data_IF_956020374906
#
_entry.id   IF_956020374906
#
_cell.length_a   1.000
_cell.length_b   1.000
_cell.length_c   1.000
_cell.angle_alpha   90.00
_cell.angle_beta   90.00
_cell.angle_gamma   90.00
#
_symmetry.space_group_name_H-M   'P 1'
#
loop_
_entity.id
_entity.type
_entity.pdbx_description
1 polymer ?
#
# COMPACT_ATOMS: atom_id res chain seq x y z
N UNK A 1 3.60 2.58 -21.01
CA UNK A 1 4.82 3.21 -19.99
C UNK A 1 4.00 3.62 -18.33
N UNK A 2 3.25 2.36 -17.36
CA UNK A 2 3.11 2.52 -16.09
C UNK A 2 3.45 2.97 -15.50
N UNK A 3 3.13 4.56 -14.52
CA UNK A 3 4.42 5.00 -13.43
C UNK A 3 4.01 4.04 -12.14
N UNK A 4 4.85 3.26 -11.95
CA UNK A 4 4.54 1.94 -11.07
C UNK A 4 4.80 2.55 -9.28
N UNK A 5 5.30 4.16 -9.15
CA UNK A 5 5.38 4.98 -8.60
C UNK A 5 3.63 4.91 -7.42
N UNK A 6 2.58 5.34 -8.19
CA UNK A 6 1.38 5.56 -7.78
C UNK A 6 0.99 4.32 -7.28
N UNK A 7 1.32 3.01 -8.06
CA UNK A 7 0.70 1.76 -7.04
C UNK A 7 1.27 1.56 -5.80
N UNK A 8 2.67 1.94 -5.79
CA UNK A 8 3.84 1.30 -4.81
C UNK A 8 3.41 2.17 -3.36
N UNK A 9 2.79 3.39 -3.92
CA UNK A 9 2.67 4.22 -2.74
C UNK A 9 0.77 4.26 -1.87
N UNK A 10 -0.02 3.56 -2.57
CA UNK A 10 -1.25 2.92 -2.45
C UNK A 10 -1.08 1.90 -1.34
N UNK A 11 -0.25 0.60 -2.03
CA UNK A 11 -0.39 -0.40 -2.01
C UNK A 11 0.95 -0.97 -1.85
N UNK A 12 1.64 -0.87 -1.06
CA UNK A 12 2.82 -1.15 -1.02
C UNK A 12 3.46 -2.57 -1.14
N UNK A 13 2.69 -3.50 -1.60
CA UNK A 13 2.46 -5.27 -1.33
C UNK A 13 2.09 -5.91 -2.62
N UNK A 14 1.66 -4.71 -3.15
CA UNK A 14 1.42 -4.80 -4.88
C UNK A 14 2.14 -5.75 -5.55
N UNK A 15 2.96 -5.18 -5.75
CA UNK A 15 4.11 -5.39 -6.92
C UNK A 15 4.57 -6.81 -5.94
N UNK A 16 4.85 -6.72 -4.61
CA UNK A 16 5.31 -8.55 -4.60
C UNK A 16 4.15 -9.76 -4.33
N UNK A 17 3.18 -9.11 -4.36
CA UNK A 17 2.01 -10.20 -4.99
C UNK A 17 1.52 -10.76 -5.95
N UNK A 18 1.38 -10.06 -6.52
CA UNK A 18 2.19 -10.14 -8.49
C UNK A 18 2.92 -10.75 -9.49
N UNK A 19 4.32 -10.59 -8.09
CA UNK A 19 5.93 -11.82 -8.80
C UNK A 19 5.20 -12.89 -8.93
N UNK A 20 5.69 -13.50 -9.32
CA UNK A 20 6.21 -15.30 -9.18
C UNK A 20 6.76 -15.60 -7.84
N UNK A 21 7.44 -14.79 -7.35
CA UNK A 21 7.80 -15.58 -5.49
C UNK A 21 7.29 -15.99 -4.67
N UNK A 22 7.98 -16.80 -4.10
CA UNK A 22 7.53 -17.59 -3.14
C UNK A 22 6.24 -16.78 -1.98
N UNK A 23 5.81 -17.44 -1.10
CA UNK A 23 5.08 -17.07 0.10
C UNK A 23 6.11 -16.49 0.98
N UNK A 24 7.07 -17.82 0.77
CA UNK A 24 8.35 -17.24 1.76
C UNK A 24 9.29 -16.04 1.44
N UNK A 25 9.46 -16.23 0.72
CA UNK A 25 10.46 -15.05 -0.56
C UNK A 25 9.74 -13.28 0.22
N UNK A 26 8.42 -13.37 -0.35
CA UNK A 26 7.98 -12.57 -0.09
C UNK A 26 7.56 -11.90 1.37
N UNK A 27 7.17 -12.73 2.23
CA UNK A 27 7.22 -13.23 4.07
C UNK A 27 8.38 -12.25 4.33
N UNK A 28 9.55 -13.22 3.81
CA UNK A 28 11.30 -12.49 4.01
C UNK A 28 11.07 -10.97 3.63
N UNK A 29 11.23 -11.15 2.51
CA UNK A 29 11.51 -9.62 1.88
C UNK A 29 10.50 -8.71 3.27
N UNK A 30 9.53 -8.41 3.33
CA UNK A 30 8.84 -7.71 4.21
C UNK A 30 9.35 -7.66 5.30
N UNK A 31 9.71 -8.35 6.24
CA UNK A 31 10.21 -8.86 7.50
C UNK A 31 11.22 -7.69 7.40
N UNK A 32 12.20 -8.19 6.33
CA UNK A 32 13.67 -6.90 5.85
C UNK A 32 13.03 -5.43 6.19
N UNK A 33 11.98 -5.19 5.05
CA UNK A 33 11.89 -3.63 4.71
C UNK A 33 11.99 -3.28 5.87
N UNK A 34 10.55 -4.37 6.93
CA UNK A 34 10.12 -3.76 8.19
C UNK A 34 11.16 -3.42 8.94
N UNK A 35 12.17 -3.76 9.39
CA UNK A 35 13.81 -3.74 10.12
C UNK A 35 14.28 -2.83 9.61
N UNK A 36 14.51 -2.44 8.24
CA UNK A 36 15.20 -1.42 7.44
C UNK A 36 14.74 -0.05 7.89
N UNK A 37 13.37 -0.16 8.03
CA UNK A 37 12.42 1.18 8.26
C UNK A 37 12.63 1.78 9.71
N UNK A 38 12.78 0.79 10.68
CA UNK A 38 12.75 1.15 12.02
C UNK A 38 14.50 1.58 12.30
N UNK A 39 15.23 0.54 11.66
CA UNK A 39 16.61 1.23 11.82
C UNK A 39 16.89 2.69 10.69
N UNK A 40 16.39 3.09 10.10
CA UNK A 40 16.04 4.17 9.14
C UNK A 40 15.11 5.28 9.60
N UNK A 41 14.24 5.21 10.85
CA UNK A 41 13.75 6.12 11.58
C UNK A 41 14.29 6.27 13.08
N UNK A 42 15.02 4.66 13.30
CA UNK A 42 16.22 5.63 14.65
C UNK A 42 16.83 6.29 14.20
N UNK A 43 17.79 5.96 12.89
CA UNK A 43 18.75 7.01 12.42
C UNK A 43 18.01 8.92 12.69
N UNK A 44 16.68 8.48 11.54
CA UNK A 44 16.51 10.02 11.53
C UNK A 44 16.09 11.06 12.56
N UNK A 45 15.71 9.90 13.64
CA UNK A 45 15.42 10.55 15.02
C UNK A 45 16.60 11.26 15.91
N UNK A 46 17.79 10.84 15.49
CA UNK A 46 19.29 11.43 15.96
C UNK A 46 19.61 12.65 15.12
N UNK A 47 19.10 12.70 13.56
CA UNK A 47 19.14 13.90 12.54
C UNK A 47 18.42 15.61 13.14
N UNK A 48 18.88 16.31 12.82
CA UNK A 48 18.43 17.55 13.05
C UNK A 48 16.85 17.61 12.07
N UNK A 49 15.94 18.18 12.66
CA UNK A 49 14.73 18.57 12.06
C UNK A 49 14.88 19.47 10.67
N UNK A 50 15.11 18.57 9.49
CA UNK A 50 14.62 19.57 8.25
C UNK A 50 13.50 18.89 7.27
N UNK A 51 13.45 19.61 6.41
CA UNK A 51 12.59 19.02 5.17
C UNK A 51 12.64 17.70 4.73
N UNK A 52 14.00 17.71 4.21
CA UNK A 52 14.62 16.09 4.18
C UNK A 52 14.12 15.06 5.11
N UNK A 53 14.68 15.23 6.33
CA UNK A 53 14.34 14.28 7.24
C UNK A 53 12.81 14.17 7.30
N UNK A 54 12.06 15.16 7.24
CA UNK A 54 10.51 14.80 6.95
C UNK A 54 10.09 13.94 5.62
N UNK A 55 10.57 14.57 4.80
CA UNK A 55 10.24 13.28 3.18
C UNK A 55 10.64 12.29 3.61
N UNK A 56 11.66 12.16 4.51
CA UNK A 56 12.50 10.39 4.09
C UNK A 56 11.14 9.77 5.40
N UNK A 57 10.78 10.19 6.60
CA UNK A 57 9.95 10.24 7.51
C UNK A 57 8.11 9.45 6.51
N UNK A 58 7.69 10.40 6.18
CA UNK A 58 6.77 10.21 4.93
C UNK A 58 6.83 8.84 4.09
N UNK A 59 7.87 9.30 3.49
CA UNK A 59 8.56 7.93 2.61
C UNK A 59 8.13 6.13 3.45
N UNK A 60 8.15 6.35 4.48
CA UNK A 60 8.37 4.81 6.01
C UNK A 60 6.85 4.57 6.11
N UNK A 61 5.87 5.98 6.19
CA UNK A 61 4.34 5.58 7.17
C UNK A 61 3.74 4.75 6.25
N UNK A 62 3.85 4.51 4.63
CA UNK A 62 2.61 3.40 4.37
C UNK A 62 3.47 2.14 4.39
N UNK A 63 4.14 1.89 5.32
CA UNK A 63 4.48 0.76 5.95
C UNK A 63 4.29 0.26 7.68
N UNK A 64 4.11 1.68 8.00
CA UNK A 64 3.91 0.79 9.65
C UNK A 64 2.69 -0.06 10.26
N UNK A 65 2.07 0.62 8.87
CA UNK A 65 0.51 -0.71 9.09
C UNK A 65 0.82 -1.81 8.78
N UNK A 66 1.80 -1.96 7.66
CA UNK A 66 2.19 -3.61 7.21
C UNK A 66 3.42 -4.42 8.68
N UNK A 67 4.15 -3.06 9.18
CA UNK A 67 5.36 -3.79 10.29
C UNK A 67 4.42 -4.14 11.28
N UNK A 68 3.35 -3.43 11.93
CA UNK A 68 2.49 -3.80 13.00
C UNK A 68 2.00 -5.06 12.68
N UNK A 69 1.39 -5.40 11.87
CA UNK A 69 0.73 -6.25 11.32
C UNK A 69 0.93 -7.58 11.06
N UNK A 70 2.66 -7.77 11.22
CA UNK A 70 3.45 -8.58 10.46
C UNK A 70 2.46 -9.98 10.35
N UNK A 71 2.09 -10.48 11.36
CA UNK A 71 1.63 -11.92 11.64
C UNK A 71 0.18 -12.25 11.13
N UNK A 72 -0.35 -11.45 10.94
CA UNK A 72 -2.14 -11.05 10.27
C UNK A 72 -1.33 -11.17 8.72
N UNK A 73 -0.68 -10.18 8.44
CA UNK A 73 0.19 -10.41 6.91
C UNK A 73 0.36 -11.83 6.82
N UNK A 74 1.40 -12.77 7.08
CA UNK A 74 1.87 -13.75 7.18
C UNK A 74 1.06 -15.20 6.63
N UNK A 75 -0.44 -14.94 7.47
CA UNK A 75 -1.24 -15.81 7.31
C UNK A 75 -2.13 -15.25 5.94
N UNK A 76 -1.89 -14.04 5.72
CA UNK A 76 -2.93 -13.72 4.33
C UNK A 76 -2.31 -13.34 2.65
N UNK A 77 -0.84 -13.67 3.00
CA UNK A 77 -0.45 -13.40 1.41
C UNK A 77 -0.14 -14.22 0.62
N UNK A 78 -0.29 -16.10 1.33
CA UNK A 78 -0.59 -16.77 0.14
C UNK A 78 -2.27 -16.75 -0.53
N UNK A 79 -3.10 -15.95 0.28
CA UNK A 79 -4.42 -15.69 -0.14
C UNK A 79 -4.73 -14.50 -1.10
N UNK A 80 -3.97 -13.41 -0.85
CA UNK A 80 -4.15 -12.29 -1.62
C UNK A 80 -3.26 -12.97 -3.06
N UNK A 81 -2.30 -13.00 -3.17
CA UNK A 81 -1.38 -13.47 -4.10
C UNK A 81 -2.37 -14.28 -5.20
N UNK A 82 -2.40 -15.25 -4.22
CA UNK A 82 -3.94 -16.40 -5.27
C UNK A 82 -4.80 -15.34 -6.17
N UNK A 83 -5.59 -14.33 -5.09
CA UNK A 83 -6.37 -13.65 -5.73
C UNK A 83 -6.11 -12.01 -6.11
N UNK A 84 -5.00 -11.80 -6.34
CA UNK A 84 -4.57 -10.64 -6.29
C UNK A 84 -5.10 -9.51 -7.81
N UNK A 85 -4.63 -10.79 -8.91
CA UNK A 85 -5.33 -10.32 -10.04
C UNK A 85 -7.01 -9.93 -9.88
N UNK A 86 -7.43 -10.64 -10.13
CA UNK A 86 -9.31 -10.76 -9.74
C UNK A 86 -9.88 -9.53 -8.76
N UNK A 87 -8.70 -8.75 -7.40
CA UNK A 87 -9.33 -8.35 -6.55
C UNK A 87 -8.78 -6.47 -7.42
N UNK A 88 -7.89 -6.63 -8.02
CA UNK A 88 -7.54 -5.38 -8.95
C UNK A 88 -8.31 -5.56 -9.89
N UNK A 89 -8.80 -6.36 -10.98
CA UNK A 89 -9.51 -6.44 -11.71
C UNK A 89 -11.29 -5.71 -11.42
N UNK A 90 -11.51 -6.11 -9.79
CA UNK A 90 -12.89 -5.88 -9.08
C UNK A 90 -12.94 -4.71 -8.74
N UNK A 91 -11.54 -3.73 -8.59
CA UNK A 91 -11.02 -2.48 -8.18
C UNK A 91 -10.46 -1.57 -8.92
N UNK A 92 -10.62 -2.11 -10.27
CA UNK A 92 -9.99 -1.33 -11.87
C UNK A 92 -10.82 0.15 -11.65
N UNK A 93 -11.87 0.38 -11.97
CA UNK A 93 -12.91 1.52 -11.91
C UNK A 93 -12.25 2.35 -11.16
N UNK A 94 -11.55 2.40 -9.72
CA UNK A 94 -11.53 3.34 -9.01
C UNK A 94 -9.84 3.69 -8.84
N UNK A 95 -9.41 2.64 -9.61
CA UNK A 95 -8.08 2.46 -9.63
C UNK A 95 -7.45 3.73 -11.42
N UNK A 96 -8.40 3.64 -12.42
CA UNK A 96 -8.34 4.03 -13.68
C UNK A 96 -8.74 5.57 -12.63
N UNK A 97 -9.69 5.93 -12.40
CA UNK A 97 -10.31 7.67 -11.77
C UNK A 97 -9.03 7.71 -11.03
N UNK A 98 -8.16 6.86 -9.89
CA UNK A 98 -6.74 7.62 -9.27
C UNK A 98 -6.06 7.73 -10.10
N UNK A 99 -5.47 7.28 -10.24
CA UNK A 99 -4.92 7.26 -11.76
C UNK A 99 -4.93 8.59 -12.83
N UNK A 100 -5.95 8.23 -13.58
CA UNK A 100 -6.46 9.81 -14.52
C UNK A 100 -6.16 11.23 -13.52
N UNK A 101 -6.58 11.18 -12.11
CA UNK A 101 -6.76 12.33 -11.20
C UNK A 101 -5.30 12.23 -10.97
N UNK A 102 -4.58 11.19 -10.79
CA UNK A 102 -2.71 11.93 -10.27
C UNK A 102 -2.02 11.95 -11.70
N UNK A 103 -2.67 11.93 -12.74
CA UNK A 103 -1.87 12.53 -14.27
C UNK A 103 -2.67 13.72 -14.34
N UNK A 104 -3.41 14.08 -14.01
CA UNK A 104 -3.71 15.76 -13.86
C UNK A 104 -2.90 16.58 -13.32
N UNK A 105 -2.52 16.19 -12.30
CA UNK A 105 -1.89 16.78 -10.90
C UNK A 105 -0.39 16.92 -11.77
N UNK A 106 0.22 16.19 -12.91
CA UNK A 106 0.94 15.92 -13.15
C UNK A 106 1.30 17.35 -14.27
N UNK A 107 0.53 18.03 -14.59
CA UNK A 107 0.28 19.19 -15.87
C UNK A 107 -0.56 20.38 -15.18
N UNK A 108 -1.30 19.82 -13.95
CA UNK A 108 -1.56 21.04 -13.11
C UNK A 108 -2.04 21.28 -11.78
N UNK A 109 -1.14 22.05 -11.23
CA UNK A 109 -0.99 21.44 -9.86
C UNK A 109 -2.49 22.22 -8.54
N UNK A 110 -3.08 21.85 -8.56
CA UNK A 110 -4.57 22.73 -7.89
C UNK A 110 -5.04 21.89 -6.44
N UNK A 111 -5.19 22.98 -5.78
CA UNK A 111 -6.10 22.26 -4.51
C UNK A 111 -7.29 21.13 -4.70
N UNK A 112 -8.15 21.62 -5.75
CA UNK A 112 -8.88 20.78 -6.59
C UNK A 112 -8.76 19.60 -7.06
N UNK A 113 -7.57 19.58 -7.48
CA UNK A 113 -6.99 18.49 -8.16
C UNK A 113 -6.63 17.56 -6.65
N UNK A 114 -6.04 17.93 -5.73
CA UNK A 114 -5.37 17.21 -4.79
C UNK A 114 -6.56 16.58 -4.04
N UNK A 115 -7.47 17.41 -3.89
CA UNK A 115 -9.13 17.23 -3.07
C UNK A 115 -9.50 15.84 -3.87
N UNK A 116 -9.54 15.47 -5.39
CA UNK A 116 -10.06 14.49 -5.77
C UNK A 116 -9.45 13.77 -5.75
N UNK A 117 -8.15 13.51 -5.77
CA UNK A 117 -7.00 12.05 -5.69
C UNK A 117 -7.85 11.65 -4.35
N UNK A 118 -7.51 12.73 -2.83
CA UNK A 118 -7.95 12.39 -1.56
C UNK A 118 -9.23 11.46 -1.70
N UNK A 119 -10.21 11.90 -2.72
CA UNK A 119 -11.67 10.76 -2.84
C UNK A 119 -11.44 9.64 -3.71
N UNK A 120 -10.55 9.50 -4.74
CA UNK A 120 -10.46 8.49 -5.89
C UNK A 120 -9.48 7.89 -4.88
N UNK A 121 -8.75 8.01 -4.31
CA UNK A 121 -7.91 7.00 -3.48
C UNK A 121 -8.65 6.50 -1.74
N UNK A 122 -9.74 7.37 -1.33
CA UNK A 122 -10.37 6.75 -0.24
C UNK A 122 -11.75 5.79 -1.02
N UNK A 123 -12.09 5.78 -2.20
CA UNK A 123 -12.50 4.81 -2.81
C UNK A 123 -12.03 3.96 -3.23
N UNK A 124 -10.78 3.88 -3.87
CA UNK A 124 -9.55 2.78 -3.85
C UNK A 124 -9.74 1.78 -3.00
N UNK A 125 -9.59 2.32 -1.79
CA UNK A 125 -8.97 1.65 -0.32
C UNK A 125 -10.47 0.79 -0.35
N UNK A 126 -11.64 1.40 0.16
CA UNK A 126 -12.92 1.13 0.12
C UNK A 126 -13.01 -0.73 -0.74
N UNK A 127 -13.49 0.18 -2.09
CA UNK A 127 -13.14 -1.50 -2.77
C UNK A 127 -11.92 -2.56 -2.21
N UNK A 128 -10.56 -1.68 -2.24
CA UNK A 128 -9.61 -3.52 -1.88
C UNK A 128 -10.04 -3.97 -0.59
N UNK A 129 -9.99 -3.42 0.55
CA UNK A 129 -10.52 -3.37 1.62
C UNK A 129 -11.43 -4.59 1.35
N UNK A 130 -12.54 -3.78 0.89
CA UNK A 130 -13.56 -4.88 0.67
C UNK A 130 -13.51 -6.50 -0.21
N UNK A 131 -12.61 -6.28 -1.47
CA UNK A 131 -12.75 -7.48 -1.90
C UNK A 131 -11.38 -8.34 -1.05
N UNK A 132 -10.52 -7.80 -0.55
CA UNK A 132 -9.18 -8.43 0.40
C UNK A 132 -10.25 -9.31 1.65
N UNK A 133 -11.46 -8.79 2.01
CA UNK A 133 -12.16 -8.86 2.81
C UNK A 133 -13.03 -10.51 2.53
N UNK A 134 -13.42 -9.88 1.27
CA UNK A 134 -14.14 -11.21 0.52
C UNK A 134 -13.76 -12.10 0.16
N UNK A 135 -12.81 -12.23 -0.42
CA UNK A 135 -11.73 -13.30 -0.74
C UNK A 135 -10.84 -14.03 0.41
N UNK A 136 -10.94 -13.66 1.33
CA UNK A 136 -9.68 -14.00 2.23
C UNK A 136 -9.86 -13.49 3.46
N UNK A 137 -10.88 -12.70 3.55
CA UNK A 137 -11.08 -12.03 5.18
C UNK A 137 -12.25 -13.38 6.32
N UNK A 138 -12.16 -14.33 5.63
CA UNK A 138 -12.80 -15.90 6.38
C UNK A 138 -11.42 -16.70 7.51
N UNK A 139 -9.99 -15.77 7.12
CA UNK A 139 -9.37 -16.08 7.92
C UNK A 139 -8.82 -14.94 9.48
N UNK A 140 -9.70 -13.46 8.38
CA UNK A 140 -9.42 -12.14 9.23
C UNK A 140 -10.49 -11.29 10.35
N UNK A 141 -11.59 -11.66 10.14
CA UNK A 141 -12.95 -11.20 9.86
C UNK A 141 -12.88 -11.47 11.75
N UNK A 142 -12.50 -10.16 12.23
CA UNK A 142 -12.92 -9.87 13.67
C UNK A 142 -14.90 -9.81 14.00
N UNK A 143 -15.56 -11.03 14.31
CA UNK A 143 -16.66 -10.79 14.65
C UNK A 143 -16.89 -9.41 15.30
N UNK A 144 -17.21 -8.45 15.41
CA UNK A 144 -17.76 -7.30 15.92
C UNK A 144 -18.62 -8.00 16.98
N UNK A 145 -17.97 -7.97 18.20
CA UNK A 145 -19.15 -8.44 19.24
C UNK A 145 -19.50 -7.21 20.27
#
# INVERSE_FOLDING_TARGET
MDSEWSSDFVFPLSKMLRSDESREFITKQVKSICEKNMEMLECLQKCPISNENEILRMGIKPWEGICNNLRVLETQIGCWKRNIEIISQDCSFESQQLRHSTELLTHNVSITLISMICEHLKHLSICSVDKYGKYCGGVSQRVCK
#
